data_IF_788338371410
#
_entry.id   IF_788338371410
#
_cell.length_a   1.000
_cell.length_b   1.000
_cell.length_c   1.000
_cell.angle_alpha   90.00
_cell.angle_beta   90.00
_cell.angle_gamma   90.00
#
_symmetry.space_group_name_H-M   'P 1'
#
loop_
_entity.id
_entity.type
_entity.pdbx_description
1 polymer ?
#
# COMPACT_ATOMS: atom_id res chain seq x y z
N UNK A 1 -7.56 -0.65 -11.49
CA UNK A 1 -7.18 0.39 -12.32
C UNK A 1 -6.99 1.29 -10.95
N UNK A 2 -6.01 2.33 -11.20
CA UNK A 2 -5.83 3.26 -10.83
C UNK A 2 -6.82 4.47 -10.34
N UNK A 3 -7.56 4.88 -9.00
CA UNK A 3 -8.24 5.54 -8.86
C UNK A 3 -8.06 7.05 -8.04
N UNK A 4 -6.53 7.47 -7.94
CA UNK A 4 -6.17 8.69 -7.29
C UNK A 4 -5.26 9.50 -8.75
N UNK A 5 -6.34 10.70 -8.22
CA UNK A 5 -5.70 11.83 -9.17
C UNK A 5 -4.37 12.64 -8.38
N UNK A 6 -4.30 12.29 -6.96
CA UNK A 6 -2.91 13.14 -6.54
C UNK A 6 -1.80 12.70 -6.63
N UNK A 7 -1.04 13.35 -7.15
CA UNK A 7 0.69 13.14 -7.84
C UNK A 7 0.89 12.24 -6.39
N UNK A 8 0.68 12.92 -4.97
CA UNK A 8 1.96 12.07 -4.35
C UNK A 8 1.55 10.48 -4.37
N UNK A 9 0.46 10.11 -4.29
CA UNK A 9 -0.10 9.04 -4.64
C UNK A 9 -0.04 8.05 -5.54
N UNK A 10 -0.20 8.71 -6.61
CA UNK A 10 0.22 8.25 -7.59
C UNK A 10 1.51 7.63 -8.33
N UNK A 11 2.38 8.38 -7.42
CA UNK A 11 3.66 7.83 -7.06
C UNK A 11 4.12 6.84 -6.27
N UNK A 12 2.83 6.27 -5.26
CA UNK A 12 3.10 4.91 -4.74
C UNK A 12 2.78 4.19 -5.66
N UNK A 13 1.52 4.24 -6.19
CA UNK A 13 0.88 3.28 -7.38
C UNK A 13 2.27 2.94 -8.44
N UNK A 14 3.10 3.71 -8.87
CA UNK A 14 3.23 3.71 -9.81
C UNK A 14 4.54 2.53 -9.69
N UNK A 15 4.90 3.08 -8.12
CA UNK A 15 6.23 1.82 -7.60
C UNK A 15 5.64 0.52 -6.80
N UNK A 16 4.39 0.38 -6.96
CA UNK A 16 3.57 -0.69 -6.49
C UNK A 16 3.11 -1.49 -7.97
N UNK A 17 2.79 -0.69 -8.96
CA UNK A 17 2.30 -0.98 -10.49
C UNK A 17 3.09 -2.35 -11.02
N UNK A 18 4.32 -2.57 -11.09
CA UNK A 18 5.21 -3.63 -11.59
C UNK A 18 4.48 -5.08 -10.91
N UNK A 19 4.24 -4.77 -10.08
CA UNK A 19 4.33 -6.05 -8.48
C UNK A 19 2.55 -6.72 -8.94
N UNK A 20 1.70 -6.08 -9.28
CA UNK A 20 0.25 -6.61 -9.37
C UNK A 20 0.34 -7.56 -10.01
N UNK A 21 0.96 -8.25 -11.28
CA UNK A 21 0.25 -8.97 -11.88
C UNK A 21 0.89 -10.44 -11.35
N UNK A 22 2.24 -9.86 -11.04
CA UNK A 22 3.01 -11.25 -10.03
C UNK A 22 3.00 -11.76 -8.72
N UNK A 23 2.34 -10.86 -8.00
CA UNK A 23 1.29 -11.04 -6.67
C UNK A 23 -0.17 -11.14 -6.68
N UNK A 24 -0.74 -10.85 -8.06
CA UNK A 24 -1.94 -10.89 -7.93
C UNK A 24 -2.97 -9.83 -7.14
N UNK A 25 -2.15 -8.83 -7.04
CA UNK A 25 -2.87 -7.54 -6.39
C UNK A 25 -3.63 -7.00 -6.80
N UNK A 26 -5.00 -7.06 -6.01
CA UNK A 26 -6.35 -6.86 -6.29
C UNK A 26 -7.16 -5.57 -5.53
N UNK A 27 -6.28 -5.03 -4.90
CA UNK A 27 -6.34 -3.63 -4.40
C UNK A 27 -5.44 -2.79 -3.17
N UNK A 28 -5.18 -1.67 -3.40
CA UNK A 28 -3.79 -1.42 -2.67
C UNK A 28 -4.75 0.24 -1.58
N UNK A 29 -4.41 0.33 -0.76
CA UNK A 29 -5.22 1.24 -0.06
C UNK A 29 -3.51 2.34 0.54
N UNK A 30 -4.16 3.30 0.80
CA UNK A 30 -3.40 4.52 1.99
C UNK A 30 -3.84 4.46 3.33
N UNK A 31 -2.91 4.87 4.17
CA UNK A 31 -3.69 4.77 5.21
C UNK A 31 -2.71 6.31 5.81
N UNK A 32 -3.20 6.25 7.29
CA UNK A 32 -2.13 7.54 8.36
C UNK A 32 -2.29 8.76 7.07
N UNK A 33 -0.77 8.93 7.66
CA UNK A 33 -0.67 10.80 7.56
C UNK A 33 -0.43 11.16 5.88
N UNK A 34 -0.22 9.93 5.38
CA UNK A 34 -0.14 10.15 3.47
C UNK A 34 -1.39 10.25 3.20
N UNK A 35 -2.54 9.47 3.24
CA UNK A 35 -4.05 9.29 3.29
C UNK A 35 -4.57 10.85 4.16
N UNK A 36 -4.59 11.55 4.78
CA UNK A 36 -4.74 12.74 5.88
C UNK A 36 -4.42 14.06 5.41
N UNK A 37 -3.42 13.76 4.09
CA UNK A 37 -2.22 15.09 3.57
C UNK A 37 -1.62 15.50 4.71
N UNK A 38 -1.00 14.76 5.88
CA UNK A 38 -0.39 15.23 6.58
C UNK A 38 1.30 15.22 6.66
N UNK A 39 1.45 14.79 5.98
CA UNK A 39 2.92 13.78 6.08
C UNK A 39 3.89 15.07 6.31
N UNK A 40 5.28 14.33 6.45
CA UNK A 40 6.52 15.10 7.03
C UNK A 40 7.35 14.67 6.01
N UNK A 41 8.76 14.96 5.36
CA UNK A 41 10.07 14.31 4.94
C UNK A 41 10.16 12.92 5.89
N UNK A 42 10.09 12.54 6.83
CA UNK A 42 10.29 11.87 7.93
C UNK A 42 8.90 10.89 8.04
N UNK A 43 7.88 10.82 7.30
CA UNK A 43 6.89 10.28 7.58
C UNK A 43 6.75 9.00 6.74
N UNK A 44 6.72 7.96 7.01
CA UNK A 44 6.85 6.31 6.39
C UNK A 44 5.23 6.67 5.72
N UNK A 45 5.19 5.97 4.24
CA UNK A 45 4.00 5.33 3.83
C UNK A 45 3.22 4.47 4.79
N UNK A 46 2.73 3.71 4.82
CA UNK A 46 1.38 3.20 5.60
C UNK A 46 0.39 2.08 4.36
N UNK A 47 0.80 1.37 3.99
CA UNK A 47 0.18 0.83 2.53
C UNK A 47 -0.32 -0.58 3.28
N UNK A 48 -1.80 -0.63 2.24
CA UNK A 48 -2.45 -2.05 2.77
C UNK A 48 -2.95 -2.43 1.41
N UNK A 49 -1.93 -3.79 1.03
CA UNK A 49 -1.92 -4.78 -0.12
C UNK A 49 -2.74 -5.82 0.00
N UNK A 50 -4.07 -6.42 -1.22
CA UNK A 50 -4.65 -7.29 -1.17
C UNK A 50 -4.02 -8.12 -2.34
N UNK A 51 -3.63 -9.12 -1.63
CA UNK A 51 -2.61 -9.77 -2.02
C UNK A 51 -3.44 -11.42 -2.65
N UNK A 52 -3.64 -11.53 -3.48
CA UNK A 52 -4.73 -12.88 -4.27
C UNK A 52 -4.18 -14.17 -4.44
N UNK A 53 -2.57 -14.00 -4.57
CA UNK A 53 -2.04 -15.21 -4.73
C UNK A 53 -1.06 -15.49 -3.28
N UNK A 54 -0.81 -17.28 -3.17
CA UNK A 54 -0.06 -17.06 -1.79
C UNK A 54 1.11 -16.74 -1.89
N UNK A 55 1.95 -16.01 -0.82
CA UNK A 55 3.31 -15.77 -0.70
C UNK A 55 3.81 -16.10 0.18
N UNK A 56 5.08 -16.53 0.36
CA UNK A 56 6.03 -16.58 1.37
C UNK A 56 6.69 -15.31 2.12
N UNK A 57 6.82 -15.34 3.14
CA UNK A 57 7.34 -13.95 4.21
C UNK A 57 8.40 -13.52 3.67
N UNK A 58 9.48 -14.44 3.01
CA UNK A 58 10.25 -13.36 2.27
C UNK A 58 10.06 -13.24 0.72
N UNK A 59 9.09 -13.56 -0.02
CA UNK A 59 8.61 -12.66 -1.11
C UNK A 59 7.89 -11.62 -0.75
N UNK A 60 7.05 -11.47 0.31
CA UNK A 60 6.39 -10.23 0.45
C UNK A 60 7.57 -8.90 1.54
N UNK A 61 8.49 -9.31 2.29
CA UNK A 61 9.84 -8.74 2.55
C UNK A 61 10.23 -8.13 1.52
N UNK A 62 10.38 -8.84 0.41
CA UNK A 62 11.19 -8.04 -1.26
C UNK A 62 10.27 -7.25 -1.60
N UNK A 63 9.05 -7.64 -1.81
CA UNK A 63 8.17 -6.82 -2.53
C UNK A 63 8.32 -5.15 -1.56
N UNK A 64 8.25 -5.24 0.16
CA UNK A 64 8.21 -3.98 0.16
C UNK A 64 9.82 -3.45 -0.06
N UNK A 65 10.91 -4.11 0.19
CA UNK A 65 12.12 -3.81 -0.21
C UNK A 65 12.16 -2.64 -1.53
N UNK A 66 11.86 -3.51 -2.03
CA UNK A 66 11.59 -3.15 -3.81
C UNK A 66 10.59 -1.72 -4.30
N UNK A 67 9.41 -1.47 -3.57
CA UNK A 67 8.60 -0.30 -2.64
C UNK A 67 9.95 0.90 -2.37
N UNK A 68 9.97 0.17 -1.59
CA UNK A 68 10.64 1.56 -0.76
C UNK A 68 12.28 1.60 -1.14
N UNK A 69 13.04 0.94 -2.46
CA UNK A 69 13.97 1.33 -3.04
C UNK A 69 13.32 2.56 -4.53
N UNK A 70 12.06 2.23 -4.73
CA UNK A 70 11.81 2.92 -5.90
C UNK A 70 11.18 4.72 -5.49
N UNK A 71 10.63 4.32 -4.02
CA UNK A 71 10.21 5.56 -3.68
C UNK A 71 11.40 6.15 -2.57
N UNK A 72 12.61 6.01 -2.39
CA UNK A 72 13.61 6.10 -1.45
C UNK A 72 12.85 6.54 -0.42
N UNK A 73 12.22 6.15 0.12
CA UNK A 73 11.39 5.92 1.49
C UNK A 73 11.04 4.37 2.35
N UNK A 74 11.08 4.69 3.54
CA UNK A 74 10.49 3.77 4.53
C UNK A 74 8.82 3.42 4.03
N UNK A 75 8.74 2.08 4.12
CA UNK A 75 6.77 1.81 3.90
C UNK A 75 6.58 1.16 5.14
N UNK A 76 5.42 0.88 5.43
CA UNK A 76 4.81 0.02 6.28
C UNK A 76 3.78 -0.89 5.12
N UNK A 77 3.84 -1.94 5.01
CA UNK A 77 2.98 -2.61 4.38
C UNK A 77 2.41 -4.02 4.52
N UNK A 78 1.44 -3.85 5.14
CA UNK A 78 0.39 -4.78 5.63
C UNK A 78 -0.57 -5.11 4.40
N UNK A 79 -1.22 -6.61 4.81
CA UNK A 79 -2.48 -7.22 4.48
C UNK A 79 -3.44 -7.08 5.05
N UNK A 80 -4.99 -7.36 4.76
CA UNK A 80 -6.02 -6.80 5.02
C UNK A 80 -6.14 -7.40 6.54
N UNK A 81 -6.04 -8.91 6.17
CA UNK A 81 -6.05 -10.25 7.52
C UNK A 81 -5.19 -10.00 8.42
N UNK A 82 -3.97 -8.93 8.06
CA UNK A 82 -2.97 -8.88 9.18
C UNK A 82 -3.35 -7.72 10.64
N UNK A 83 -4.38 -6.94 10.23
CA UNK A 83 -4.44 -5.93 11.00
C UNK A 83 -5.47 -6.61 11.75
N UNK A 84 -5.13 -5.98 13.29
CA UNK A 84 -6.24 -6.04 14.37
C UNK A 84 -7.58 -5.50 14.28
N UNK A 85 -7.84 -6.49 14.78
CA UNK A 85 -9.80 -6.29 14.35
C UNK A 85 -10.51 -4.79 15.25
N UNK A 86 -10.33 -4.54 16.24
CA UNK A 86 -10.52 -3.39 16.93
C UNK A 86 -9.47 -2.05 16.30
N UNK A 87 -8.99 -2.13 15.74
CA UNK A 87 -8.07 -0.85 14.57
C UNK A 87 -8.64 -1.45 13.18
N UNK A 88 -9.03 -2.33 12.61
CA UNK A 88 -9.30 -2.65 11.24
C UNK A 88 -10.10 -1.85 10.71
N UNK A 89 -11.13 -1.32 11.62
CA UNK A 89 -12.41 -0.70 10.56
C UNK A 89 -12.45 0.41 10.87
N UNK A 90 -10.95 1.37 11.72
CA UNK A 90 -10.75 2.71 11.87
C UNK A 90 -9.69 3.15 10.37
N UNK A 91 -8.53 1.99 10.49
CA UNK A 91 -7.94 2.13 9.52
C UNK A 91 -8.47 2.10 8.27
N UNK A 92 -9.09 1.57 8.40
CA UNK A 92 -10.13 1.05 6.31
C UNK A 92 -10.96 2.04 6.50
N UNK A 93 -11.35 2.88 6.94
CA UNK A 93 -12.49 4.19 7.18
C UNK A 93 -12.01 5.25 6.67
N UNK A 94 -10.75 5.33 7.17
CA UNK A 94 -9.70 6.37 6.65
C UNK A 94 -8.89 6.41 5.27
N UNK A 95 -8.94 5.16 5.61
CA UNK A 95 -7.62 4.62 4.22
C UNK A 95 -8.23 5.51 2.43
N UNK A 96 -7.40 5.58 1.95
CA UNK A 96 -7.72 5.72 0.52
C UNK A 96 -7.28 4.87 -0.39
N UNK A 97 -8.21 4.24 -1.54
CA UNK A 97 -8.42 3.21 -2.30
C UNK A 97 -7.58 3.92 -3.06
N UNK A 98 -6.17 3.76 -3.61
CA UNK A 98 -5.59 3.67 -4.61
C UNK A 98 -5.47 3.40 -6.30
N UNK A 99 -5.76 2.20 -6.07
CA UNK A 99 -5.82 0.79 -7.13
C UNK A 99 -7.18 -0.37 -6.67
N UNK A 100 -7.51 -0.41 -7.49
CA UNK A 100 -8.81 -1.80 -7.76
C UNK A 100 -9.16 -2.48 -8.47
N UNK A 101 -8.76 -3.81 -8.41
CA UNK A 101 -8.89 -4.56 -9.57
C UNK A 101 -10.66 -4.58 -10.51
N UNK A 102 -10.17 -4.94 -11.78
CA UNK A 102 -11.71 -4.91 -12.76
C UNK A 102 -11.67 -5.80 -12.99
#
# INVERSE_FOLDING_TARGET
MMLTKDSRLKKVYKAIEPFIEEFGISQIRIFGSYARGEETPQSDIDIIVDIGKQIGIYQFIGLKQDIEATLNKNIDLFKPNTLEAFIKDQILAEAITIYEQR
#
